data_IF_587952363299
#
_entry.id   IF_587952363299
#
_cell.length_a   1.000
_cell.length_b   1.000
_cell.length_c   1.000
_cell.angle_alpha   90.00
_cell.angle_beta   90.00
_cell.angle_gamma   90.00
#
_symmetry.space_group_name_H-M   'P 1'
#
loop_
_entity.id
_entity.type
_entity.pdbx_description
1 polymer ?
#
# COMPACT_ATOMS: atom_id res chain seq x y z
N UNK A 1 -6.94 28.27 -31.59
CA UNK A 1 -5.56 29.30 -31.75
C UNK A 1 -5.42 29.54 -29.99
N UNK A 2 -4.28 29.57 -29.76
CA UNK A 2 -3.67 29.83 -28.47
C UNK A 2 -4.10 29.03 -27.42
N UNK A 3 -3.67 27.70 -27.14
CA UNK A 3 -3.53 27.43 -25.20
C UNK A 3 -1.99 26.10 -25.37
N UNK A 4 -1.25 26.70 -26.58
CA UNK A 4 0.13 25.64 -26.75
C UNK A 4 1.08 26.41 -26.46
N UNK A 5 1.48 28.04 -26.55
CA UNK A 5 2.53 28.84 -26.09
C UNK A 5 2.69 28.85 -25.32
N UNK A 6 2.05 29.03 -24.16
CA UNK A 6 2.62 29.01 -22.45
C UNK A 6 2.82 27.79 -21.96
N UNK A 7 2.74 26.69 -22.83
CA UNK A 7 3.15 25.27 -22.04
C UNK A 7 4.69 25.31 -22.51
N UNK A 8 4.96 25.23 -23.91
CA UNK A 8 6.31 25.10 -24.35
C UNK A 8 7.18 26.31 -24.00
N UNK A 9 6.46 27.44 -23.44
CA UNK A 9 7.96 28.39 -22.64
C UNK A 9 7.84 28.26 -21.63
N UNK A 10 7.38 27.26 -20.69
CA UNK A 10 7.46 26.61 -19.37
C UNK A 10 8.30 25.88 -19.28
N UNK A 11 8.61 25.02 -20.45
CA UNK A 11 9.46 23.81 -20.68
C UNK A 11 10.69 23.40 -21.64
N UNK A 12 11.02 24.81 -22.24
CA UNK A 12 12.26 24.58 -22.61
C UNK A 12 13.68 24.46 -21.70
N UNK A 13 13.31 25.11 -20.81
CA UNK A 13 14.59 25.07 -19.57
C UNK A 13 14.78 23.22 -18.47
N UNK A 14 13.91 22.49 -18.44
CA UNK A 14 14.32 21.37 -18.23
C UNK A 14 15.00 20.07 -18.26
N UNK A 15 16.01 20.17 -17.78
CA UNK A 15 16.63 18.78 -18.16
C UNK A 15 16.02 17.50 -18.05
N UNK A 16 15.85 17.04 -19.20
CA UNK A 16 15.15 15.09 -19.09
C UNK A 16 16.31 14.66 -18.35
N UNK A 17 15.83 13.72 -17.81
CA UNK A 17 16.65 12.51 -17.23
C UNK A 17 16.73 11.28 -17.44
N UNK A 18 17.09 10.75 -18.32
CA UNK A 18 16.77 9.68 -18.64
C UNK A 18 17.14 8.41 -18.35
N UNK A 19 16.64 7.72 -17.64
CA UNK A 19 16.65 6.19 -16.74
C UNK A 19 17.57 5.31 -16.71
N UNK A 20 18.02 5.25 -18.62
CA UNK A 20 19.45 4.53 -18.54
C UNK A 20 21.12 5.34 -18.57
N UNK A 21 21.04 6.17 -17.94
CA UNK A 21 22.10 6.41 -18.03
C UNK A 21 23.08 6.20 -16.13
N UNK A 22 22.14 5.34 -15.78
CA UNK A 22 22.75 4.93 -14.28
C UNK A 22 23.85 3.69 -14.18
N UNK A 23 23.47 3.10 -15.29
CA UNK A 23 23.76 1.70 -15.23
C UNK A 23 24.97 1.52 -16.28
N UNK A 24 26.01 2.38 -16.87
CA UNK A 24 27.05 2.17 -17.56
C UNK A 24 27.86 3.11 -17.99
N UNK A 25 28.80 3.43 -16.64
CA UNK A 25 29.66 3.97 -16.33
C UNK A 25 30.48 3.63 -15.67
N UNK A 26 31.63 2.28 -15.11
CA UNK A 26 32.85 2.75 -14.71
C UNK A 26 33.68 3.70 -14.51
N UNK A 27 34.31 4.11 -13.30
CA UNK A 27 35.58 5.13 -13.15
C UNK A 27 35.00 6.37 -14.01
N UNK A 28 35.88 7.23 -12.73
CA UNK A 28 36.14 8.70 -13.17
C UNK A 28 35.21 10.21 -12.39
N UNK A 29 35.98 10.42 -10.66
CA UNK A 29 35.05 10.93 -10.09
C UNK A 29 34.66 12.46 -10.67
N UNK A 30 33.63 13.03 -9.83
CA UNK A 30 33.79 14.15 -9.64
C UNK A 30 31.73 14.45 -8.96
N UNK A 31 32.26 14.92 -7.47
CA UNK A 31 31.17 15.02 -6.54
C UNK A 31 30.66 16.37 -6.39
N UNK A 32 28.87 16.47 -7.41
CA UNK A 32 28.39 17.03 -6.51
C UNK A 32 27.16 16.80 -5.47
N UNK A 33 27.34 16.99 -4.14
CA UNK A 33 26.46 16.35 -3.27
C UNK A 33 25.28 16.77 -3.39
N UNK A 34 24.56 15.89 -3.86
CA UNK A 34 23.17 15.62 -3.75
C UNK A 34 22.46 15.11 -2.70
N UNK A 35 22.73 16.00 -1.43
CA UNK A 35 21.89 15.07 -0.35
C UNK A 35 20.37 14.85 -0.64
N UNK A 36 20.20 13.37 -1.61
CA UNK A 36 18.92 12.97 -1.34
C UNK A 36 19.36 11.88 -0.16
N UNK A 37 18.70 11.89 1.05
CA UNK A 37 18.44 10.97 1.96
C UNK A 37 17.82 9.79 1.79
N UNK A 38 18.06 9.00 0.99
CA UNK A 38 17.30 7.51 0.50
C UNK A 38 17.36 7.06 1.73
N UNK A 39 16.30 7.20 2.70
CA UNK A 39 16.08 6.85 3.41
C UNK A 39 14.94 5.24 3.01
N UNK A 40 15.76 4.15 2.37
CA UNK A 40 15.59 2.65 2.51
C UNK A 40 15.22 2.73 3.91
N UNK A 41 14.18 2.43 4.37
CA UNK A 41 13.78 2.36 6.21
C UNK A 41 14.44 0.80 6.33
N UNK A 42 15.65 0.96 7.25
CA UNK A 42 16.11 0.58 8.00
C UNK A 42 15.90 -0.81 8.43
N UNK A 43 16.29 -1.84 7.79
CA UNK A 43 15.42 -3.03 8.50
C UNK A 43 15.00 -3.04 9.71
N UNK A 44 13.66 -2.71 10.60
CA UNK A 44 13.36 -2.85 11.82
C UNK A 44 14.25 -4.06 12.74
N UNK A 45 14.60 -3.36 13.94
CA UNK A 45 15.27 -4.26 14.44
C UNK A 45 14.18 -5.33 15.26
N UNK A 46 14.88 -6.50 14.74
CA UNK A 46 13.60 -7.56 14.63
C UNK A 46 13.11 -7.30 16.33
N UNK A 47 11.68 -6.83 16.24
CA UNK A 47 10.93 -6.53 17.51
C UNK A 47 10.62 -8.08 18.50
N UNK A 48 11.09 -8.24 18.94
CA UNK A 48 10.49 -9.26 20.57
C UNK A 48 8.94 -10.07 20.24
N UNK A 49 8.92 -10.87 19.73
CA UNK A 49 7.31 -11.43 19.38
C UNK A 49 6.98 -11.22 20.43
N UNK A 50 5.87 -10.40 20.69
CA UNK A 50 5.08 -9.76 22.03
C UNK A 50 4.38 -10.92 22.51
N UNK A 51 4.32 -11.20 23.26
CA UNK A 51 2.80 -12.53 24.09
C UNK A 51 1.66 -12.13 23.57
N UNK A 52 1.07 -13.23 22.80
CA UNK A 52 -0.44 -12.92 22.23
C UNK A 52 -1.19 -12.83 23.69
N UNK A 53 -2.47 -11.21 23.48
CA UNK A 53 -2.76 -11.44 25.06
C UNK A 53 -4.26 -11.77 25.06
N UNK A 54 -4.99 -12.24 25.73
CA UNK A 54 -6.63 -12.03 25.69
C UNK A 54 -7.35 -11.30 25.06
N UNK A 55 -6.37 -9.87 25.42
CA UNK A 55 -7.35 -8.79 23.97
C UNK A 55 -7.56 -9.04 22.69
N UNK A 56 -5.81 -9.39 22.08
CA UNK A 56 -5.96 -9.83 21.20
C UNK A 56 -6.29 -11.19 20.47
N UNK A 57 -6.71 -12.02 21.24
CA UNK A 57 -7.73 -13.12 20.85
C UNK A 57 -9.36 -12.58 20.89
N UNK A 58 -9.60 -11.43 21.30
CA UNK A 58 -10.76 -11.20 21.31
C UNK A 58 -10.90 -9.90 20.38
N UNK A 59 -9.94 -9.56 20.34
CA UNK A 59 -10.17 -8.78 18.42
C UNK A 59 -9.87 -9.53 17.31
N UNK A 60 -8.93 -10.37 17.13
CA UNK A 60 -8.95 -11.75 16.24
C UNK A 60 -10.88 -12.03 16.08
N UNK A 61 -10.87 -12.28 17.60
CA UNK A 61 -12.25 -12.92 17.23
C UNK A 61 -13.43 -12.05 16.40
N UNK A 62 -13.63 -11.23 16.84
CA UNK A 62 -14.27 -9.60 16.32
C UNK A 62 -13.89 -10.33 14.62
N UNK A 63 -12.98 -10.16 14.09
CA UNK A 63 -12.00 -9.83 12.74
C UNK A 63 -13.56 -11.43 11.81
N UNK A 64 -12.88 -12.61 12.58
CA UNK A 64 -13.54 -13.83 12.12
C UNK A 64 -15.14 -13.68 12.43
N UNK A 65 -15.54 -13.34 13.24
CA UNK A 65 -17.09 -12.73 13.09
C UNK A 65 -17.58 -11.81 12.01
N UNK A 66 -16.95 -10.68 11.58
CA UNK A 66 -17.04 -9.96 10.38
C UNK A 66 -16.84 -10.80 9.46
N UNK A 67 -15.79 -11.41 9.19
CA UNK A 67 -16.14 -12.62 8.10
C UNK A 67 -16.61 -13.13 7.67
N UNK A 68 -17.46 -14.06 8.80
CA UNK A 68 -18.81 -14.92 8.65
C UNK A 68 -19.82 -13.73 8.19
N UNK A 69 -20.05 -12.94 8.91
CA UNK A 69 -21.16 -11.91 8.34
C UNK A 69 -21.01 -10.82 6.84
N UNK A 70 -19.80 -10.95 6.59
CA UNK A 70 -19.52 -10.49 4.97
C UNK A 70 -20.19 -11.68 4.12
N UNK A 71 -18.80 -12.74 4.11
CA UNK A 71 -19.11 -13.73 3.60
C UNK A 71 -20.10 -14.85 3.57
N UNK A 72 -20.56 -15.17 4.66
CA UNK A 72 -21.30 -16.24 4.22
C UNK A 72 -23.12 -15.30 4.70
N UNK A 73 -23.12 -14.27 5.37
CA UNK A 73 -24.70 -13.58 6.05
C UNK A 73 -25.08 -12.97 4.73
N UNK A 74 -24.06 -11.62 4.17
CA UNK A 74 -24.74 -10.62 3.64
C UNK A 74 -24.03 -11.02 2.10
N UNK A 75 -23.57 -11.75 1.98
CA UNK A 75 -22.72 -11.90 0.93
C UNK A 75 -22.46 -10.93 0.29
N UNK A 76 -21.26 -10.69 0.59
CA UNK A 76 -21.16 -8.72 0.27
C UNK A 76 -19.81 -8.71 -0.57
N UNK A 77 -19.03 -10.20 -0.39
CA UNK A 77 -18.00 -10.58 -0.89
C UNK A 77 -17.12 -11.99 -0.69
N UNK A 78 -16.16 -12.15 -0.91
CA UNK A 78 -15.08 -13.25 0.28
C UNK A 78 -15.50 -13.37 1.40
N UNK A 79 -15.33 -14.62 2.40
CA UNK A 79 -15.24 -14.51 3.50
C UNK A 79 -13.94 -14.09 4.19
N UNK A 80 -13.84 -12.65 4.14
CA UNK A 80 -12.59 -12.05 4.97
C UNK A 80 -13.23 -10.87 5.87
N UNK A 81 -12.50 -10.48 6.88
CA UNK A 81 -13.04 -9.69 7.80
C UNK A 81 -11.62 -8.98 8.91
N UNK A 82 -11.62 -7.72 8.93
CA UNK A 82 -10.80 -7.20 9.88
C UNK A 82 -11.10 -5.80 10.56
N UNK A 83 -10.42 -5.66 11.51
CA UNK A 83 -10.20 -5.01 13.05
C UNK A 83 -8.97 -4.12 12.96
N UNK A 84 -9.08 -2.74 12.91
CA UNK A 84 -8.32 -1.73 13.21
C UNK A 84 -8.28 -1.74 15.00
N UNK A 85 -7.45 -1.71 15.57
CA UNK A 85 -7.49 -1.28 17.01
C UNK A 85 -6.21 -0.71 17.57
N UNK A 86 -6.57 0.53 18.16
CA UNK A 86 -5.57 1.36 18.72
C UNK A 86 -5.47 1.49 20.03
N UNK A 87 -4.31 1.56 21.21
CA UNK A 87 -4.93 1.81 22.42
C UNK A 87 -5.77 0.87 23.23
N UNK A 88 -5.96 0.06 22.56
CA UNK A 88 -6.96 -0.89 23.05
C UNK A 88 -8.29 -0.45 22.43
N UNK A 89 -8.63 0.32 21.76
CA UNK A 89 -9.72 0.71 21.01
C UNK A 89 -9.99 0.33 20.05
N UNK A 90 -11.20 -0.49 19.52
CA UNK A 90 -11.61 -1.07 17.89
C UNK A 90 -11.74 0.50 17.30
N UNK A 91 -10.92 0.78 16.38
CA UNK A 91 -11.26 2.35 15.84
C UNK A 91 -11.94 1.47 14.45
N UNK A 92 -12.17 0.31 13.69
CA UNK A 92 -13.01 0.28 12.86
C UNK A 92 -12.64 -1.70 12.58
N UNK A 93 -14.03 -1.67 12.41
CA UNK A 93 -14.07 -3.40 12.00
C UNK A 93 -14.91 -3.09 10.90
N UNK A 94 -14.72 -4.35 9.43
CA UNK A 94 -15.44 -4.34 8.13
C UNK A 94 -14.93 -5.59 7.30
N UNK A 95 -15.96 -6.26 6.66
CA UNK A 95 -15.53 -7.27 5.91
C UNK A 95 -15.09 -6.70 4.43
N UNK A 96 -14.97 -7.99 4.14
CA UNK A 96 -14.82 -7.37 1.95
C UNK A 96 -16.30 -7.26 1.71
N UNK A 97 -16.50 -5.97 1.00
CA UNK A 97 -17.68 -6.07 -0.04
C UNK A 97 -17.42 -5.65 -1.39
N UNK A 98 -16.25 -6.59 -1.51
CA UNK A 98 -16.30 -6.71 -3.57
C UNK A 98 -17.38 -6.45 -4.09
N UNK A 99 -18.11 -7.24 -4.01
CA UNK A 99 -19.18 -7.50 -5.16
C UNK A 99 -20.62 -6.69 -4.85
N UNK A 100 -20.31 -6.63 -3.50
CA UNK A 100 -21.75 -5.37 -3.10
C UNK A 100 -20.91 -4.13 -3.44
N UNK A 101 -20.00 -3.59 -3.79
CA UNK A 101 -19.37 -1.95 -4.05
C UNK A 101 -19.08 -2.37 -5.16
N UNK A 102 -19.08 -3.12 -5.86
CA UNK A 102 -18.50 -3.34 -7.54
C UNK A 102 -16.87 -2.69 -7.25
N UNK A 103 -15.96 -2.94 -6.19
CA UNK A 103 -14.75 -2.57 -5.91
C UNK A 103 -13.70 -3.34 -6.04
N UNK A 104 -13.17 -3.75 -6.54
CA UNK A 104 -11.95 -5.07 -6.61
C UNK A 104 -11.23 -4.63 -5.39
N UNK A 105 -11.02 -3.44 -5.17
CA UNK A 105 -10.06 -2.87 -3.68
C UNK A 105 -10.73 -3.12 -2.18
N UNK A 106 -11.75 -3.40 -1.99
CA UNK A 106 -13.02 -3.24 -1.02
C UNK A 106 -12.56 -4.57 -0.35
N UNK A 107 -11.76 -4.98 -0.37
CA UNK A 107 -11.35 -6.06 1.09
C UNK A 107 -11.81 -5.77 2.10
N UNK A 108 -11.43 -6.57 2.89
CA UNK A 108 -11.41 -6.30 4.48
C UNK A 108 -10.62 -5.59 5.00
N UNK A 109 -9.56 -5.79 4.98
CA UNK A 109 -8.55 -4.78 5.22
C UNK A 109 -8.45 -3.56 4.95
N UNK A 110 -8.33 -2.92 3.44
CA UNK A 110 -8.98 -2.01 2.73
C UNK A 110 -9.83 -1.26 3.81
N UNK A 111 -10.81 -1.85 3.54
CA UNK A 111 -12.06 -1.17 4.24
C UNK A 111 -12.21 -0.79 5.45
N UNK A 112 -11.78 -1.78 6.50
CA UNK A 112 -11.12 -1.56 7.79
C UNK A 112 -10.17 -0.46 7.94
N UNK A 113 -9.32 0.03 7.32
CA UNK A 113 -8.15 1.14 7.19
C UNK A 113 -9.23 2.31 6.74
N UNK A 114 -9.59 2.30 5.50
CA UNK A 114 -10.38 3.96 4.96
C UNK A 114 -11.50 4.03 6.20
N UNK A 115 -12.15 2.73 7.15
CA UNK A 115 -13.08 3.65 7.99
C UNK A 115 -12.17 4.26 9.19
N UNK A 116 -11.14 3.78 9.45
CA UNK A 116 -10.19 3.87 10.59
C UNK A 116 -9.44 5.39 10.54
N UNK A 117 -9.27 5.74 9.40
CA UNK A 117 -8.49 6.48 9.02
C UNK A 117 -9.38 7.83 8.79
N UNK A 118 -10.84 7.50 8.10
CA UNK A 118 -11.70 8.89 8.70
C UNK A 118 -12.64 8.91 9.54
N UNK A 119 -12.45 8.20 10.54
CA UNK A 119 -12.45 7.84 11.98
C UNK A 119 -11.68 9.25 13.02
N UNK A 120 -10.75 9.38 12.98
CA UNK A 120 -9.39 9.75 12.92
C UNK A 120 -8.97 11.17 12.39
N UNK A 121 -9.97 11.17 10.97
CA UNK A 121 -9.60 12.29 10.36
C UNK A 121 -7.63 12.53 9.83
N UNK A 122 -7.17 11.26 9.74
CA UNK A 122 -5.80 11.51 9.11
C UNK A 122 -5.61 10.20 8.13
N UNK A 123 -4.77 9.79 7.59
CA UNK A 123 -4.37 8.95 6.71
C UNK A 123 -3.26 8.06 7.39
N UNK A 124 -3.01 8.71 8.49
CA UNK A 124 -1.72 7.80 9.23
C UNK A 124 -2.60 6.95 10.84
N UNK A 125 -2.05 5.77 10.97
CA UNK A 125 -2.76 4.84 11.61
C UNK A 125 -1.78 4.16 12.34
N UNK A 126 -0.27 5.01 12.78
CA UNK A 126 0.99 4.96 13.73
C UNK A 126 0.44 4.58 15.04
N UNK A 127 0.95 3.10 15.37
CA UNK A 127 0.27 2.55 16.97
C UNK A 127 -0.87 1.66 16.72
N UNK A 128 -1.74 1.64 15.49
CA UNK A 128 -3.06 0.73 15.18
C UNK A 128 -2.23 -0.70 14.68
N UNK A 129 -2.84 -1.89 15.76
CA UNK A 129 -2.77 -2.92 15.29
C UNK A 129 -3.62 -3.34 14.06
N UNK A 130 -3.64 -4.20 13.16
CA UNK A 130 -4.45 -4.59 11.97
C UNK A 130 -5.11 -6.08 13.10
N UNK A 131 -6.16 -6.67 13.32
CA UNK A 131 -6.25 -8.06 13.14
C UNK A 131 -6.94 -8.52 11.77
N UNK A 132 -6.74 -9.33 11.04
CA UNK A 132 -7.23 -9.66 9.87
C UNK A 132 -7.59 -11.28 9.94
N UNK A 133 -9.12 -11.83 9.61
CA UNK A 133 -8.66 -13.34 9.43
C UNK A 133 -8.08 -14.34 8.42
N UNK A 134 -7.89 -13.70 7.65
CA UNK A 134 -6.36 -14.36 6.43
C UNK A 134 -5.55 -13.13 6.47
N UNK A 135 -4.19 -13.92 6.28
CA UNK A 135 -3.19 -13.20 6.15
C UNK A 135 -3.13 -12.01 4.60
N UNK A 136 -2.54 -11.14 4.78
CA UNK A 136 -3.02 -9.83 3.91
C UNK A 136 -2.73 -10.09 2.63
N UNK A 137 -3.31 -9.97 1.72
CA UNK A 137 -2.84 -10.01 0.33
C UNK A 137 -2.05 -8.88 0.13
N UNK A 138 -1.07 -8.84 -1.07
CA UNK A 138 -0.04 -7.67 -1.50
C UNK A 138 -0.78 -6.45 -1.34
N UNK A 139 -2.17 -5.95 -1.98
CA UNK A 139 -2.68 -5.00 -1.72
C UNK A 139 -2.93 -4.54 0.03
N UNK A 140 -3.31 -5.34 0.25
CA UNK A 140 -3.81 -4.90 1.97
C UNK A 140 -2.54 -4.71 2.47
N UNK A 141 -1.36 -5.35 2.23
CA UNK A 141 -0.27 -5.51 3.15
C UNK A 141 0.12 -3.60 2.93
N UNK A 142 0.38 -3.51 1.50
CA UNK A 142 0.40 -2.20 0.96
C UNK A 142 -0.05 -1.17 1.40
N UNK A 143 -1.73 -1.34 1.53
CA UNK A 143 -2.52 -0.30 1.90
C UNK A 143 -1.91 -0.42 3.53
N UNK A 144 -1.81 -1.26 4.69
CA UNK A 144 -1.50 -1.27 6.14
C UNK A 144 -0.07 -0.72 5.93
N UNK A 145 0.65 -0.73 4.93
CA UNK A 145 2.04 0.06 5.12
C UNK A 145 1.83 1.72 4.80
N UNK A 146 1.20 2.13 3.59
CA UNK A 146 1.16 3.23 3.89
C UNK A 146 -0.14 4.41 4.82
N UNK A 147 -0.80 3.28 5.55
CA UNK A 147 -1.44 3.77 6.61
C UNK A 147 -0.44 3.85 7.81
N UNK A 148 0.90 3.22 7.44
CA UNK A 148 1.55 3.58 9.11
C UNK A 148 0.94 2.20 10.36
N UNK A 149 0.66 1.39 9.91
CA UNK A 149 0.00 0.14 11.08
C UNK A 149 1.52 -0.30 11.59
N UNK A 150 1.58 -0.27 13.09
CA UNK A 150 2.54 -0.84 13.52
C UNK A 150 2.60 -2.48 13.58
N UNK A 151 1.99 -3.07 13.57
CA UNK A 151 1.45 -4.44 13.55
C UNK A 151 0.60 -5.05 13.15
N UNK A 152 0.87 -6.23 11.94
CA UNK A 152 -0.31 -7.11 11.79
C UNK A 152 -0.66 -8.56 12.46
N UNK A 153 -1.76 -8.83 12.97
CA UNK A 153 -2.00 -10.14 13.61
C UNK A 153 -3.12 -11.05 12.03
N UNK A 154 -2.85 -12.22 11.67
CA UNK A 154 -3.87 -13.06 11.10
C UNK A 154 -4.00 -14.55 11.45
N UNK A 155 -5.17 -14.66 11.39
CA UNK A 155 -5.85 -15.73 11.58
C UNK A 155 -5.53 -17.23 10.13
N UNK A 156 -6.01 -16.64 9.07
CA UNK A 156 -5.56 -18.13 8.33
C UNK A 156 -4.44 -17.84 7.27
N UNK A 157 -3.89 -18.68 6.79
CA UNK A 157 -2.39 -18.22 6.08
C UNK A 157 -3.50 -18.56 5.03
N UNK A 158 -2.49 -17.84 4.08
CA UNK A 158 -3.15 -17.95 1.95
C UNK A 158 -3.10 -19.62 2.03
N UNK A 159 -2.16 -20.44 2.54
CA UNK A 159 -2.31 -21.33 2.07
C UNK A 159 -3.58 -22.41 2.98
N UNK A 160 -4.60 -21.89 3.69
CA UNK A 160 -5.42 -22.65 4.64
C UNK A 160 -6.71 -22.70 3.53
N UNK A 161 -6.54 -21.72 2.60
CA UNK A 161 -8.08 -21.21 1.29
C UNK A 161 -7.54 -21.16 0.40
N UNK A 162 -6.37 -21.63 -0.17
CA UNK A 162 -5.90 -21.67 -1.68
C UNK A 162 -6.54 -22.37 -2.90
N UNK A 163 -7.34 -23.17 -2.78
CA UNK A 163 -8.45 -23.67 -3.42
C UNK A 163 -9.77 -23.00 -3.95
N UNK A 164 -10.00 -21.47 -2.67
CA UNK A 164 -10.73 -20.98 -2.80
C UNK A 164 -10.48 -19.37 -3.56
N UNK A 165 -9.46 -19.10 -3.13
CA UNK A 165 -8.62 -17.87 -3.24
C UNK A 165 -7.13 -17.70 -3.35
N UNK A 166 -6.40 -17.81 -4.27
CA UNK A 166 -5.12 -17.72 -4.55
C UNK A 166 -4.28 -16.19 -4.70
N UNK A 167 -3.63 -15.36 -3.50
CA UNK A 167 -3.46 -14.26 -3.57
C UNK A 167 -2.04 -14.32 -3.68
N UNK A 168 -1.41 -15.51 -3.24
CA UNK A 168 -0.14 -15.55 -4.01
C UNK A 168 0.59 -15.64 -5.49
N UNK A 169 -0.32 -15.52 -6.38
CA UNK A 169 -0.08 -15.50 -7.76
C UNK A 169 0.32 -13.80 -7.79
N UNK A 170 -0.13 -12.68 -7.00
CA UNK A 170 0.44 -11.40 -7.43
C UNK A 170 1.69 -11.14 -6.91
N UNK A 171 1.95 -11.97 -5.82
CA UNK A 171 3.36 -11.59 -5.22
C UNK A 171 4.30 -12.27 -6.20
N UNK A 172 3.94 -13.76 -6.61
CA UNK A 172 4.92 -14.19 -7.78
C UNK A 172 4.37 -13.41 -9.03
N UNK A 173 4.15 -13.01 -9.51
CA UNK A 173 3.89 -11.99 -10.98
C UNK A 173 4.82 -11.06 -10.29
N UNK A 174 4.79 -10.08 -9.43
CA UNK A 174 5.49 -9.10 -8.73
C UNK A 174 7.23 -9.08 -9.01
N UNK A 175 7.87 -10.89 -8.38
CA UNK A 175 8.78 -10.93 -8.31
C UNK A 175 9.52 -11.14 -9.95
N UNK A 176 8.24 -11.26 -10.93
CA UNK A 176 8.91 -11.61 -12.46
C UNK A 176 9.73 -10.68 -13.02
N UNK A 177 10.87 -10.30 -14.09
CA UNK A 177 10.98 -9.72 -14.87
C UNK A 177 9.74 -8.76 -15.14
N UNK A 178 9.98 -7.50 -15.76
CA UNK A 178 8.38 -6.82 -16.08
C UNK A 178 8.03 -7.49 -17.43
N UNK A 179 9.19 -7.82 -18.39
CA UNK A 179 8.58 -8.91 -19.95
C UNK A 179 7.61 -9.83 -19.73
N UNK A 180 8.08 -10.93 -18.19
CA UNK A 180 7.50 -11.80 -18.18
C UNK A 180 5.93 -11.44 -17.05
N UNK A 181 5.62 -10.41 -16.76
CA UNK A 181 4.66 -10.46 -15.83
C UNK A 181 3.75 -10.43 -16.51
N UNK A 182 2.59 -10.76 -15.75
CA UNK A 182 1.07 -10.76 -16.48
C UNK A 182 1.11 -9.71 -16.74
N UNK A 183 0.31 -9.07 -16.15
CA UNK A 183 0.27 -7.26 -16.62
C UNK A 183 2.32 -6.76 -16.80
N UNK A 184 1.82 -6.30 -18.46
CA UNK A 184 3.10 -5.85 -18.84
C UNK A 184 3.02 -4.14 -19.20
N UNK A 185 3.98 -3.52 -17.59
CA UNK A 185 3.77 -2.77 -17.99
C UNK A 185 4.58 -1.51 -18.31
N UNK A 186 4.48 -0.48 -19.41
CA UNK A 186 4.99 -0.01 -20.32
C UNK A 186 5.07 1.54 -20.16
N UNK A 187 6.41 1.83 -20.07
CA UNK A 187 6.76 3.46 -20.16
C UNK A 187 6.24 4.05 -21.14
N UNK A 188 5.11 5.43 -20.56
CA UNK A 188 5.48 6.37 -21.84
C UNK A 188 5.31 7.58 -22.15
N UNK A 189 5.40 8.50 -22.32
CA UNK A 189 5.46 10.12 -21.87
C UNK A 189 6.64 10.60 -20.79
N UNK A 190 7.56 10.02 -20.49
CA UNK A 190 8.59 9.94 -19.51
C UNK A 190 8.72 11.69 -19.46
N UNK A 191 9.37 12.40 -20.74
CA UNK A 191 9.76 13.77 -20.12
C UNK A 191 8.59 14.88 -19.68
N UNK A 192 7.49 14.49 -20.08
CA UNK A 192 6.41 15.24 -20.21
C UNK A 192 5.96 14.90 -18.05
N UNK A 193 6.10 13.85 -17.81
CA UNK A 193 6.06 13.35 -16.01
C UNK A 193 6.99 14.21 -15.59
N UNK A 194 8.35 14.06 -15.76
CA UNK A 194 9.35 14.62 -15.23
C UNK A 194 8.68 15.92 -15.53
N UNK A 195 8.57 16.81 -15.84
CA UNK A 195 8.43 18.38 -15.62
C UNK A 195 7.60 18.43 -14.64
N UNK A 196 6.53 17.79 -13.98
CA UNK A 196 5.20 18.00 -13.42
C UNK A 196 6.06 17.68 -11.98
N UNK A 197 7.45 16.11 -12.00
CA UNK A 197 7.99 16.29 -10.60
C UNK A 197 8.94 16.90 -10.32
N UNK A 198 9.24 17.87 -11.51
CA UNK A 198 10.55 18.99 -11.11
C UNK A 198 9.67 20.43 -10.54
N UNK A 199 8.10 20.48 -11.29
CA UNK A 199 7.60 21.39 -10.52
C UNK A 199 7.53 21.09 -8.81
N UNK A 200 6.81 19.59 -8.49
CA UNK A 200 6.17 19.30 -7.42
C UNK A 200 7.60 19.35 -5.97
N UNK A 201 8.76 19.28 -7.11
CA UNK A 201 10.02 19.58 -5.81
C UNK A 201 10.25 20.92 -5.48
N UNK A 202 9.76 21.78 -6.37
CA UNK A 202 9.61 23.11 -6.18
C UNK A 202 8.89 23.64 -5.07
N UNK A 203 7.81 22.86 -5.23
CA UNK A 203 6.99 23.36 -4.05
C UNK A 203 7.36 23.48 -2.74
N UNK A 204 7.11 24.11 -1.63
CA UNK A 204 7.63 24.83 -0.32
C UNK A 204 6.55 23.58 0.66
N UNK A 205 5.30 23.70 0.22
CA UNK A 205 4.31 22.60 0.66
C UNK A 205 3.49 21.33 0.06
N UNK A 206 4.93 20.48 -0.33
CA UNK A 206 3.78 19.87 -1.13
C UNK A 206 3.75 18.67 -0.19
N UNK A 207 3.20 17.79 -0.66
CA UNK A 207 2.28 16.80 0.08
C UNK A 207 3.52 15.89 0.50
N UNK A 208 2.84 15.00 1.56
CA UNK A 208 3.80 14.28 2.33
C UNK A 208 3.22 13.46 3.16
N UNK A 209 3.44 12.04 2.91
CA UNK A 209 2.53 11.23 3.45
C UNK A 209 3.49 9.37 3.58
#
# INVERSE_FOLDING_TARGET
MSVDKSIDALFSSARVVHRRNFLAAGAGLAAATMVGNEAIAKPAKARAKSKITEQDRKHMALAIQTMRQAGIVDKTGGPFGAVVVRDGEVLAASGNSVLRDNDPSAHAEVNAIRIACKKIGAPNLRGATLFTSCECCPMCYATAYWARIDKIYYAAAWTDYADLFDDSNISIDMKKPYAQRTLHPQQMMQAEAQKVWLEFRKMPDRAKY
#
